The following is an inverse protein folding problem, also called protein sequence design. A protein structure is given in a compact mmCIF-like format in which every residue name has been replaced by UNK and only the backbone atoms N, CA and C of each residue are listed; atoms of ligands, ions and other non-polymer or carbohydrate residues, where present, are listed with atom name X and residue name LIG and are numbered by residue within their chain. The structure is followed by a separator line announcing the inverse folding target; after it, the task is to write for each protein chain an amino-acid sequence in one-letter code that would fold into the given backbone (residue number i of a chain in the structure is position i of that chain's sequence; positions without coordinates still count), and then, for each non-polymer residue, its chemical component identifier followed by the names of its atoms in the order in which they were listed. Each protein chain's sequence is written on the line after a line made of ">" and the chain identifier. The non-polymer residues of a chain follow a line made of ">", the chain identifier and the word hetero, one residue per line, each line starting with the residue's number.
data_IF_341281814013
#
_entry.id   IF_341281814013
#
_cell.length_a   1.000
_cell.length_b   1.000
_cell.length_c   1.000
_cell.angle_alpha   90.00
_cell.angle_beta   90.00
_cell.angle_gamma   90.00
#
_symmetry.space_group_name_H-M   'P 1'
#
loop_
_entity.id
_entity.type
_entity.pdbx_description
1 polymer ?
#
# COMPACT_ATOMS: atom_id res chain seq x y z
N UNK A 1 -1.20 -7.53 -17.73
CA UNK A 1 -1.05 -6.01 -17.07
C UNK A 1 0.72 -5.45 -17.68
N UNK A 2 0.15 -4.16 -17.68
CA UNK A 2 1.87 -3.43 -18.09
C UNK A 2 2.74 -3.87 -17.06
N UNK A 3 4.34 -4.46 -17.43
CA UNK A 3 5.35 -4.71 -16.93
C UNK A 3 5.59 -3.59 -15.52
N UNK A 4 5.52 -2.43 -16.04
CA UNK A 4 5.60 -0.98 -14.47
C UNK A 4 4.56 -1.54 -13.77
N UNK A 5 3.34 -2.51 -13.40
CA UNK A 5 2.56 -3.03 -12.08
C UNK A 5 3.21 -4.13 -11.33
N UNK A 6 4.29 -5.01 -12.28
CA UNK A 6 4.84 -5.93 -11.65
C UNK A 6 6.32 -5.24 -10.98
N UNK A 7 6.98 -4.16 -11.06
CA UNK A 7 7.66 -3.60 -10.39
C UNK A 7 7.46 -2.76 -9.29
N UNK A 8 6.18 -2.72 -9.02
CA UNK A 8 5.44 -1.68 -7.80
C UNK A 8 4.78 -2.26 -6.64
N UNK A 9 5.74 -3.43 -6.51
CA UNK A 9 5.32 -4.75 -5.47
C UNK A 9 5.18 -4.37 -4.13
N UNK A 10 5.46 -3.07 -3.76
CA UNK A 10 5.51 -2.57 -2.47
C UNK A 10 4.45 -1.74 -2.65
N UNK A 11 3.44 -1.47 -1.42
CA UNK A 11 1.81 -0.68 -1.34
C UNK A 11 1.64 -1.05 0.00
N UNK A 12 0.44 0.18 0.31
CA UNK A 12 -0.28 0.72 1.41
C UNK A 12 -1.73 0.63 1.32
N UNK A 13 -1.34 -0.70 2.16
CA UNK A 13 -3.36 -1.12 2.33
C UNK A 13 -3.57 -0.15 3.58
N UNK A 14 -5.41 0.29 3.26
CA UNK A 14 -5.69 0.89 4.25
C UNK A 14 -7.28 -0.59 4.54
N UNK A 15 -7.01 -0.19 5.93
CA UNK A 15 -8.42 -1.18 6.53
C UNK A 15 -9.80 -0.42 6.43
N UNK A 16 -10.62 -0.95 5.64
CA UNK A 16 -12.30 -0.28 5.63
C UNK A 16 -12.62 -1.12 6.80
N UNK A 17 -14.11 -0.27 7.21
CA UNK A 17 -15.00 -0.64 8.86
C UNK A 17 -15.62 -1.96 8.11
N UNK A 18 -15.56 -2.62 7.02
CA UNK A 18 -16.05 -4.31 6.78
C UNK A 18 -15.02 -4.96 6.89
N UNK A 19 -13.77 -4.79 7.76
CA UNK A 19 -12.76 -5.44 7.97
C UNK A 19 -12.30 -6.09 7.01
N UNK A 20 -12.00 -5.04 5.87
CA UNK A 20 -11.49 -5.69 4.36
C UNK A 20 -10.42 -4.56 3.86
N UNK A 21 -8.83 -5.37 3.91
CA UNK A 21 -8.27 -4.25 3.42
C UNK A 21 -8.45 -4.32 1.71
N UNK A 22 -7.85 -2.82 1.48
CA UNK A 22 -7.72 -2.36 0.06
C UNK A 22 -6.52 -1.41 -0.02
N UNK A 23 -5.91 -1.60 -1.42
CA UNK A 23 -4.80 -1.26 -1.64
C UNK A 23 -4.75 0.42 -1.99
N UNK A 24 -4.60 1.22 -1.56
CA UNK A 24 -4.67 2.77 -1.71
C UNK A 24 -3.24 3.20 -2.58
N UNK A 25 -1.99 2.65 -2.61
CA UNK A 25 -0.78 3.17 -2.85
C UNK A 25 -0.21 2.44 -3.60
N UNK A 26 0.81 2.40 -4.77
CA UNK A 26 1.83 1.53 -5.02
C UNK A 26 3.14 2.20 -5.00
N UNK A 27 4.23 1.58 -4.41
CA UNK A 27 5.70 2.00 -4.33
C UNK A 27 6.50 0.44 -5.32
N UNK A 28 7.35 1.31 -6.13
CA UNK A 28 8.67 0.60 -6.46
C UNK A 28 9.69 0.04 -5.42
N UNK A 29 9.84 0.83 -4.27
CA UNK A 29 10.71 0.47 -2.96
C UNK A 29 9.84 0.58 -1.54
N UNK A 30 10.38 -0.52 -1.13
CA UNK A 30 9.48 -0.15 0.21
C UNK A 30 9.88 1.03 1.25
N UNK A 31 11.11 1.60 1.30
CA UNK A 31 11.02 3.17 1.57
C UNK A 31 10.70 4.21 1.36
N UNK A 32 10.33 4.52 0.44
CA UNK A 32 8.88 5.19 -0.82
C UNK A 32 7.41 5.06 0.32
N UNK A 33 7.79 3.64 0.49
CA UNK A 33 5.72 3.41 1.04
C UNK A 33 6.09 3.23 2.33
N UNK A 34 7.10 3.47 3.02
CA UNK A 34 7.39 3.81 4.23
C UNK A 34 7.08 4.95 4.79
N UNK A 35 7.93 5.99 4.10
CA UNK A 35 7.66 7.19 4.20
C UNK A 35 6.44 7.89 4.16
N UNK A 36 5.60 7.66 3.08
CA UNK A 36 4.26 7.49 2.30
C UNK A 36 3.26 7.41 3.92
N UNK A 37 3.80 6.41 4.46
CA UNK A 37 2.55 5.62 5.50
C UNK A 37 2.99 6.70 6.52
N UNK A 38 4.28 7.15 6.94
CA UNK A 38 4.46 7.69 8.07
C UNK A 38 3.39 9.49 8.02
N UNK A 39 3.30 9.95 6.72
CA UNK A 39 2.39 11.47 6.38
C UNK A 39 1.23 11.35 6.60
N UNK A 40 0.64 9.74 6.17
CA UNK A 40 -0.78 9.07 6.00
C UNK A 40 -1.16 9.33 7.86
N UNK A 41 -0.12 8.76 8.42
CA UNK A 41 -0.49 8.56 10.07
C UNK A 41 -0.49 9.66 10.45
N UNK A 42 -0.05 10.87 10.09
CA UNK A 42 0.35 12.00 10.85
C UNK A 42 -1.39 13.02 10.26
N UNK A 43 -1.71 12.61 9.56
CA UNK A 43 -2.91 13.10 9.10
C UNK A 43 -4.20 12.37 9.17
N UNK A 44 -4.12 11.27 9.43
CA UNK A 44 -5.05 10.05 9.41
C UNK A 44 -5.30 9.36 10.49
N UNK A 45 -4.77 10.13 11.78
CA UNK A 45 -4.32 8.86 12.88
C UNK A 45 -5.02 7.59 13.18
N UNK A 46 -6.72 7.71 12.67
CA UNK A 46 -7.54 6.92 13.17
C UNK A 46 -7.90 5.59 12.05
N UNK A 47 -7.11 5.91 10.91
CA UNK A 47 -7.07 5.32 10.45
C UNK A 47 -5.89 3.80 10.19
N UNK A 48 -6.36 2.41 10.02
CA UNK A 48 -5.58 1.60 10.47
C UNK A 48 -5.00 1.18 8.58
N UNK A 49 -3.59 1.74 8.54
CA UNK A 49 -2.75 1.67 7.57
C UNK A 49 -1.63 0.75 7.89
N UNK A 50 -1.08 -0.26 6.47
CA UNK A 50 -0.12 -1.11 6.73
C UNK A 50 0.28 -0.98 5.07
N UNK A 51 1.95 -0.83 5.63
CA UNK A 51 2.66 -1.54 4.50
C UNK A 51 2.92 -2.90 4.03
N UNK A 52 2.63 -3.36 2.85
CA UNK A 52 2.46 -4.74 2.36
C UNK A 52 3.52 -4.91 0.96
N UNK A 53 3.51 -6.20 0.97
CA UNK A 53 4.16 -6.27 -0.38
C UNK A 53 3.35 -6.91 -1.23
N UNK A 54 2.81 -6.84 -2.23
CA UNK A 54 1.97 -7.01 -2.54
C UNK A 54 2.23 -7.89 -4.16
N UNK A 55 1.66 -8.81 -4.38
CA UNK A 55 2.23 -10.11 -5.10
C UNK A 55 0.88 -10.02 -6.12
N UNK A 56 1.01 -9.01 -7.20
CA UNK A 56 0.33 -9.75 -8.42
C UNK A 56 0.35 -10.61 -9.10
N UNK A 57 -0.42 -11.93 -8.61
CA UNK A 57 -0.23 -12.82 -9.38
C UNK A 57 -0.69 -12.70 -10.56
N UNK A 58 -0.04 -12.90 -11.90
CA UNK A 58 -0.22 -12.90 -13.14
C UNK A 58 -0.92 -14.11 -13.30
N UNK A 59 -2.83 -13.87 -12.65
CA UNK A 59 -3.38 -15.04 -13.24
C UNK A 59 -3.98 -14.83 -14.96
#
# INVERSE_FOLDING_TARGET
>A
MSYRKRLNNWAIARLLDSNQWVIIARFRIRSDADGHLLFLRRTMPDIQLKVVFDVTEDA
#
